data_IF_520164087774
#
_entry.id   IF_520164087774
#
_cell.length_a   1.000
_cell.length_b   1.000
_cell.length_c   1.000
_cell.angle_alpha   90.00
_cell.angle_beta   90.00
_cell.angle_gamma   90.00
#
_symmetry.space_group_name_H-M   'P 1'
#
loop_
_entity.id
_entity.type
_entity.pdbx_description
1 polymer ?
#
# COMPACT_ATOMS: atom_id res chain seq x y z
N UNK A 1 -6.56 -2.17 19.10
CA UNK A 1 -6.58 -1.62 17.79
C UNK A 1 -6.68 -0.08 18.42
N UNK A 2 -5.88 1.02 17.71
CA UNK A 2 -5.82 2.59 18.38
C UNK A 2 -6.81 3.23 17.41
N UNK A 3 -7.32 4.01 18.22
CA UNK A 3 -8.48 5.11 17.61
C UNK A 3 -8.34 5.96 16.52
N UNK A 4 -6.88 6.08 16.27
CA UNK A 4 -6.66 6.90 14.92
C UNK A 4 -6.67 6.21 13.95
N UNK A 5 -5.85 4.77 14.05
CA UNK A 5 -5.78 3.70 13.51
C UNK A 5 -7.43 3.66 12.48
N UNK A 6 -7.85 3.18 13.49
CA UNK A 6 -9.54 2.89 13.22
C UNK A 6 -10.53 4.34 12.42
N UNK A 7 -10.51 5.29 12.50
CA UNK A 7 -10.47 6.56 11.72
C UNK A 7 -10.12 6.68 10.77
N UNK A 8 -8.50 6.09 10.61
CA UNK A 8 -8.29 5.95 9.49
C UNK A 8 -8.08 5.03 8.04
N UNK A 9 -8.93 3.63 8.68
CA UNK A 9 -9.30 2.48 8.49
C UNK A 9 -10.54 2.88 7.65
N UNK A 10 -11.45 3.19 8.55
CA UNK A 10 -13.33 3.57 8.11
C UNK A 10 -12.94 4.66 6.89
N UNK A 11 -12.19 5.40 6.90
CA UNK A 11 -11.90 6.96 5.79
C UNK A 11 -11.48 5.62 4.64
N UNK A 12 -10.43 5.08 4.25
CA UNK A 12 -10.05 4.36 3.26
C UNK A 12 -10.96 3.77 3.13
N UNK A 13 -11.90 2.62 3.66
CA UNK A 13 -12.85 2.15 3.61
C UNK A 13 -14.08 3.05 2.50
N UNK A 14 -14.18 4.11 2.52
CA UNK A 14 -15.13 4.94 1.55
C UNK A 14 -14.63 4.96 0.27
N UNK A 15 -13.31 4.65 -0.05
CA UNK A 15 -13.01 4.88 -1.02
C UNK A 15 -12.64 3.21 -1.75
N UNK A 16 -11.98 2.34 -0.92
CA UNK A 16 -11.61 1.12 -0.97
C UNK A 16 -13.05 0.09 -0.62
N UNK A 17 -14.15 -0.23 -0.35
CA UNK A 17 -14.98 -1.27 -0.14
C UNK A 17 -14.62 -3.28 0.26
N UNK A 18 -13.89 -3.49 -1.01
CA UNK A 18 -13.40 -4.03 -1.17
C UNK A 18 -11.85 -4.69 -0.37
N UNK A 19 -11.69 -3.70 1.03
CA UNK A 19 -10.64 -3.71 1.67
C UNK A 19 -10.38 -4.83 3.00
N UNK A 20 -10.07 -5.82 3.31
CA UNK A 20 -9.95 -6.99 4.18
C UNK A 20 -8.85 -6.35 5.07
N UNK A 21 -9.28 -6.46 6.68
CA UNK A 21 -8.13 -5.68 7.71
C UNK A 21 -8.07 -6.75 8.21
N UNK A 22 -7.21 -7.46 8.69
CA UNK A 22 -6.36 -8.05 9.52
C UNK A 22 -5.22 -8.00 10.71
N UNK A 23 -5.92 -8.21 12.10
CA UNK A 23 -4.95 -8.01 13.07
C UNK A 23 -4.17 -9.24 13.28
N UNK A 24 -2.62 -9.31 13.34
CA UNK A 24 -1.56 -10.63 13.49
C UNK A 24 -1.22 -10.33 14.15
N UNK A 25 -0.84 -11.83 14.91
CA UNK A 25 -0.12 -11.61 16.07
C UNK A 25 0.68 -11.16 16.90
N UNK A 26 1.60 -10.38 16.10
CA UNK A 26 2.87 -9.48 16.39
C UNK A 26 2.27 -8.16 16.86
N UNK A 27 0.65 -7.99 16.96
CA UNK A 27 0.07 -6.70 17.28
C UNK A 27 -0.26 -5.38 15.71
N UNK A 28 0.46 -6.20 14.94
CA UNK A 28 0.70 -5.44 13.52
C UNK A 28 -0.76 -5.83 13.01
N UNK A 29 -1.17 -4.34 12.41
CA UNK A 29 -2.36 -4.46 11.52
C UNK A 29 -2.15 -4.87 10.03
N UNK A 30 -2.65 -5.85 9.07
CA UNK A 30 -2.79 -5.95 7.72
C UNK A 30 -4.08 -5.27 6.89
N UNK A 31 -3.60 -4.67 6.30
CA UNK A 31 -4.74 -4.00 5.17
C UNK A 31 -4.76 -4.45 4.05
N UNK A 32 -5.40 -4.91 3.16
CA UNK A 32 -5.40 -5.90 1.50
C UNK A 32 -6.59 -5.27 1.15
N UNK A 33 -5.90 -4.84 -0.03
CA UNK A 33 -7.14 -4.06 -0.59
C UNK A 33 -6.85 -4.69 -2.15
N UNK A 34 -8.04 -5.28 -2.64
CA UNK A 34 -7.78 -6.11 -3.75
C UNK A 34 -8.03 -5.60 -5.09
N UNK A 35 -8.65 -4.48 -5.06
CA UNK A 35 -8.82 -3.61 -6.51
C UNK A 35 -8.38 -2.88 -6.81
N UNK A 36 -6.98 -2.48 -6.43
CA UNK A 36 -6.40 -1.01 -6.83
C UNK A 36 -5.94 -0.65 -8.33
N UNK A 37 -6.98 0.48 -8.54
CA UNK A 37 -6.49 0.83 -9.60
C UNK A 37 -4.56 1.37 -10.26
N UNK A 38 -4.88 0.74 -11.26
CA UNK A 38 -3.62 1.16 -11.54
C UNK A 38 -3.41 1.71 -13.29
N UNK A 39 -2.84 2.56 -13.42
CA UNK A 39 -2.91 4.05 -14.80
C UNK A 39 -2.54 2.41 -16.28
N UNK A 40 -3.39 2.92 -17.19
CA UNK A 40 -3.10 2.33 -18.20
C UNK A 40 -2.25 1.96 -18.80
N UNK A 41 -0.75 2.53 -18.47
CA UNK A 41 0.53 2.55 -18.67
C UNK A 41 1.26 1.15 -17.88
N UNK A 42 0.55 0.44 -17.14
CA UNK A 42 0.75 -0.17 -16.19
C UNK A 42 -0.53 -1.79 -16.44
N UNK A 43 0.31 -3.19 -16.09
CA UNK A 43 -0.15 -4.05 -16.33
C UNK A 43 0.15 -4.76 -15.29
N UNK A 44 -1.24 -5.65 -14.58
CA UNK A 44 -2.52 -5.31 -14.97
C UNK A 44 -3.43 -4.06 -14.34
N UNK A 45 -4.19 -3.60 -15.12
CA UNK A 45 -5.00 -2.81 -14.57
C UNK A 45 -5.26 -2.45 -13.36
N UNK A 46 -5.42 -3.60 -12.35
CA UNK A 46 -5.82 -3.51 -11.39
C UNK A 46 -4.61 -4.48 -10.66
N UNK A 47 -4.17 -4.05 -8.87
CA UNK A 47 -3.45 -5.07 -8.48
C UNK A 47 -3.65 -4.84 -6.93
N UNK A 48 -3.31 -6.10 -6.23
CA UNK A 48 -4.06 -6.21 -4.99
C UNK A 48 -2.51 -4.88 -4.06
N UNK A 49 -2.71 -4.78 -3.04
CA UNK A 49 -2.01 -3.89 -2.48
C UNK A 49 -2.30 -4.46 -0.83
N UNK A 50 -0.91 -4.24 -0.07
CA UNK A 50 -0.84 -5.05 1.28
C UNK A 50 0.20 -3.33 1.81
N UNK A 51 -0.60 -3.40 2.41
CA UNK A 51 -0.46 -2.24 3.79
C UNK A 51 -0.38 -2.96 5.48
N UNK A 52 1.25 -2.74 5.87
CA UNK A 52 1.57 -3.45 7.10
C UNK A 52 1.86 -2.20 8.27
N UNK A 53 0.75 -1.84 9.06
CA UNK A 53 0.74 -0.95 10.12
C UNK A 53 1.52 -1.70 11.28
N UNK A 54 2.57 -1.20 11.57
CA UNK A 54 3.23 -1.92 12.94
C UNK A 54 2.27 -0.82 14.33
N UNK A 55 2.67 -1.45 15.31
CA UNK A 55 1.91 -1.36 16.80
C UNK A 55 2.75 -0.30 16.65
N UNK A 56 3.42 0.27 16.56
CA UNK A 56 3.63 2.43 16.82
C UNK A 56 3.10 3.17 15.96
N UNK A 57 2.15 2.71 15.16
CA UNK A 57 1.32 3.64 14.44
C UNK A 57 0.37 4.85 15.17
N UNK A 58 0.47 6.29 14.83
CA UNK A 58 1.01 6.73 13.60
C UNK A 58 2.45 7.21 13.54
N UNK A 59 3.35 6.16 14.92
CA UNK A 59 4.69 7.58 14.98
C UNK A 59 5.39 6.99 13.94
N UNK A 60 5.13 5.26 13.57
CA UNK A 60 6.02 4.81 12.18
C UNK A 60 5.14 4.74 11.24
N UNK A 61 6.10 5.31 10.21
CA UNK A 61 5.61 4.90 8.53
C UNK A 61 5.18 3.57 8.36
N UNK A 62 3.57 3.08 7.92
CA UNK A 62 3.00 1.70 7.51
C UNK A 62 4.02 1.65 6.02
N UNK A 63 4.26 0.26 6.03
CA UNK A 63 4.75 -0.20 4.82
C UNK A 63 3.79 -0.54 3.84
N UNK A 64 4.05 -0.54 2.59
CA UNK A 64 3.16 -0.60 1.90
C UNK A 64 4.27 -1.58 0.56
N UNK A 65 2.87 -2.29 0.01
CA UNK A 65 3.48 -3.38 -0.66
C UNK A 65 2.55 -3.55 -1.87
N UNK A 66 2.76 -4.00 -2.97
CA UNK A 66 1.59 -4.57 -4.35
C UNK A 66 2.15 -6.07 -4.57
N UNK A 67 1.44 -6.78 -5.47
CA UNK A 67 1.61 -7.80 -5.83
C UNK A 67 3.14 -7.54 -7.62
N UNK A 68 3.90 -8.78 -7.09
CA UNK A 68 5.12 -8.45 -7.66
C UNK A 68 4.92 -8.88 -9.61
N UNK A 69 3.61 -9.20 -9.50
CA UNK A 69 3.42 -9.32 -11.39
C UNK A 69 3.20 -7.94 -11.99
N UNK A 70 2.83 -6.58 -11.01
CA UNK A 70 3.15 -5.10 -11.89
C UNK A 70 4.14 -5.03 -12.66
N UNK A 71 3.59 -4.60 -13.61
CA UNK A 71 4.70 -4.19 -14.90
C UNK A 71 4.88 -3.52 -16.14
N UNK A 72 5.25 -2.48 -16.16
CA UNK A 72 5.04 -1.14 -17.23
C UNK A 72 4.89 -1.65 -18.54
N UNK A 73 3.28 -1.29 -19.46
CA UNK A 73 2.80 -2.10 -20.49
C UNK A 73 3.89 -1.82 -21.40
N UNK A 74 4.40 -0.60 -21.29
CA UNK A 74 5.82 -0.17 -22.31
C UNK A 74 6.71 -1.22 -22.89
N UNK A 75 7.24 -1.65 -21.45
CA UNK A 75 8.50 -2.10 -21.93
C UNK A 75 8.82 -3.76 -20.95
N UNK A 76 7.22 -3.95 -20.13
CA UNK A 76 7.58 -5.07 -19.41
C UNK A 76 8.44 -5.10 -17.91
N UNK A 77 8.78 -3.97 -18.00
CA UNK A 77 10.09 -3.27 -16.62
C UNK A 77 8.63 -3.36 -15.06
N UNK A 78 9.32 -4.53 -14.17
CA UNK A 78 9.04 -3.98 -12.72
C UNK A 78 8.74 -2.23 -12.53
N UNK A 79 8.27 -1.86 -11.87
CA UNK A 79 8.48 -0.21 -11.20
C UNK A 79 9.83 -0.28 -10.58
N UNK A 80 10.79 0.76 -11.16
CA UNK A 80 12.18 1.40 -10.56
C UNK A 80 12.00 1.47 -8.93
N UNK A 81 13.12 0.61 -8.59
CA UNK A 81 13.38 0.80 -7.13
C UNK A 81 12.25 -0.34 -6.71
N UNK A 82 11.89 -1.38 -6.88
CA UNK A 82 11.22 -2.27 -6.51
C UNK A 82 12.10 -3.49 -5.49
N UNK A 83 11.98 -3.85 -4.85
CA UNK A 83 11.82 -5.14 -4.21
C UNK A 83 11.23 -6.46 -4.03
N UNK A 84 11.77 -7.61 -3.55
CA UNK A 84 10.79 -8.89 -3.26
C UNK A 84 10.76 -8.79 -1.80
N UNK A 85 9.75 -9.02 -1.31
CA UNK A 85 9.14 -9.04 -0.06
C UNK A 85 8.31 -10.51 0.35
N UNK A 86 8.73 -11.19 1.06
CA UNK A 86 7.54 -11.58 1.75
C UNK A 86 6.87 -11.73 2.71
N UNK A 87 5.50 -11.50 2.78
CA UNK A 87 4.83 -10.89 4.20
C UNK A 87 3.13 -12.31 4.28
N UNK A 88 3.60 -12.41 5.30
CA UNK A 88 2.75 -13.95 5.93
C UNK A 88 2.87 -15.27 5.21
N UNK A 89 3.86 -15.46 4.55
CA UNK A 89 3.89 -16.58 3.38
C UNK A 89 3.30 -16.19 1.94
N UNK A 90 3.30 -15.01 1.43
CA UNK A 90 2.68 -14.65 0.53
C UNK A 90 3.92 -13.68 -0.10
N UNK A 91 3.79 -13.79 -1.45
CA UNK A 91 5.47 -12.65 -2.23
C UNK A 91 4.40 -11.55 -2.45
N UNK A 92 5.20 -10.51 -2.13
CA UNK A 92 5.02 -9.25 -2.67
C UNK A 92 6.35 -8.44 -2.97
N UNK A 93 5.52 -7.58 -3.50
CA UNK A 93 6.86 -6.03 -4.14
C UNK A 93 6.69 -5.31 -3.17
N UNK A 94 7.70 -4.92 -2.63
CA UNK A 94 8.09 -3.50 -1.66
C UNK A 94 8.58 -2.91 -2.59
N UNK A 95 8.33 -1.07 -2.66
CA UNK A 95 8.46 -0.03 -3.11
C UNK A 95 9.51 1.17 -2.71
N UNK A 96 10.43 1.19 -3.15
CA UNK A 96 11.69 2.18 -2.13
C UNK A 96 11.01 3.62 -2.36
N UNK A 97 10.07 3.72 -2.82
CA UNK A 97 9.45 5.16 -2.62
C UNK A 97 9.51 6.06 -1.77
N UNK A 98 9.92 6.98 -1.33
CA UNK A 98 10.18 7.87 -0.14
C UNK A 98 9.17 8.70 -0.04
N UNK A 99 8.35 8.58 0.78
CA UNK A 99 6.91 9.01 1.29
C UNK A 99 7.46 9.69 2.27
N UNK A 100 7.28 11.38 2.73
CA UNK A 100 7.37 11.63 3.59
C UNK A 100 6.70 11.44 4.14
N UNK A 101 6.54 11.09 5.99
CA UNK A 101 5.24 10.65 7.04
C UNK A 101 5.77 11.72 8.18
N UNK A 102 4.83 12.17 7.96
CA UNK A 102 4.50 13.16 9.59
C UNK A 102 3.49 12.35 10.83
N UNK A 103 3.42 12.12 11.61
CA UNK A 103 2.90 11.09 12.28
C UNK A 103 1.27 12.34 12.58
N UNK A 104 1.58 13.18 12.80
CA UNK A 104 0.66 14.34 13.10
C UNK A 104 -0.13 14.85 11.64
N UNK A 105 -0.19 14.79 10.95
CA UNK A 105 -0.63 15.25 9.53
C UNK A 105 -1.14 14.23 8.41
N UNK A 106 0.14 13.23 8.54
CA UNK A 106 -0.22 12.08 7.30
C UNK A 106 -1.50 10.98 8.12
N UNK A 107 -1.58 10.29 6.88
CA UNK A 107 -3.00 9.48 7.40
C UNK A 107 -3.29 8.19 6.31
N UNK A 108 -3.54 6.93 6.38
CA UNK A 108 -3.28 5.73 5.74
C UNK A 108 -4.06 6.52 4.47
N UNK A 109 -5.31 7.15 4.06
CA UNK A 109 -5.43 7.58 3.14
C UNK A 109 -4.94 8.49 2.38
N UNK A 110 -4.08 9.39 3.13
CA UNK A 110 -2.73 9.91 2.13
C UNK A 110 -2.08 9.19 1.61
N UNK A 111 -1.57 8.52 2.10
CA UNK A 111 -0.36 7.32 2.00
C UNK A 111 -0.62 6.66 0.91
N UNK A 112 -1.82 5.79 0.22
CA UNK A 112 -2.59 5.77 -0.72
C UNK A 112 -2.53 6.25 -2.04
N UNK A 113 -3.32 7.47 -1.70
CA UNK A 113 -3.29 8.58 -2.54
C UNK A 113 -1.60 9.12 -3.31
N UNK A 114 -0.66 8.58 -2.32
CA UNK A 114 0.72 9.47 -3.13
C UNK A 114 0.76 8.65 -3.77
N UNK A 115 0.63 7.47 -3.40
CA UNK A 115 1.07 6.06 -4.46
C UNK A 115 0.21 5.77 -5.86
N UNK A 116 -0.84 6.28 -5.87
CA UNK A 116 -1.99 6.46 -6.60
C UNK A 116 -0.67 7.22 -7.85
N UNK A 117 -1.05 8.71 -7.24
CA UNK A 117 -0.35 9.84 -7.48
C UNK A 117 1.20 9.20 -8.14
N UNK A 118 2.32 8.44 -7.43
CA UNK A 118 4.00 7.54 -7.86
C UNK A 118 3.36 7.07 -9.10
N UNK A 119 2.41 6.38 -9.33
CA UNK A 119 2.10 5.45 -10.30
C UNK A 119 1.56 5.94 -11.86
N UNK A 120 0.88 7.21 -11.24
CA UNK A 120 0.86 7.94 -12.46
C UNK A 120 1.89 8.57 -13.02
N UNK A 121 2.82 9.38 -12.08
CA UNK A 121 4.01 9.86 -12.42
C UNK A 121 5.20 8.67 -13.31
N UNK A 122 5.00 8.94 -14.17
CA UNK A 122 5.95 8.19 -15.15
C UNK A 122 7.27 8.96 -15.10
N UNK A 123 8.34 8.32 -14.41
CA UNK A 123 9.87 8.89 -14.72
C UNK A 123 10.52 8.35 -15.49
#
# INVERSE_FOLDING_TARGET
>A
MDERLQKDIVRLSQDYPDMEVTEQPDSSVHIRVAQFALPEWWMPSQTRILLVIGKDYPQSKPAFYVEPDIRLRANGQPPGGSGQAEITGEKWMSLCWQAPWDPNRETLWRLVKLLERRFDLHD
#
